data_IF_819514842446
#
_entry.id   IF_819514842446
#
_cell.length_a   1.000
_cell.length_b   1.000
_cell.length_c   1.000
_cell.angle_alpha   90.00
_cell.angle_beta   90.00
_cell.angle_gamma   90.00
#
_symmetry.space_group_name_H-M   'P 1'
#
loop_
_entity.id
_entity.type
_entity.pdbx_description
1 polymer ?
#
# COMPACT_ATOMS: atom_id res chain seq x y z
N UNK A 1 -1.61 15.41 13.54
CA UNK A 1 -2.50 14.31 12.70
C UNK A 1 -2.24 14.54 11.56
N UNK A 2 -0.93 14.26 11.17
CA UNK A 2 -0.20 14.48 9.47
C UNK A 2 -0.23 12.85 9.08
N UNK A 3 0.33 12.01 9.59
CA UNK A 3 1.38 10.83 9.61
C UNK A 3 0.26 9.80 8.00
N UNK A 4 -0.81 9.48 8.74
CA UNK A 4 -1.69 9.17 7.40
C UNK A 4 -1.56 8.88 5.90
N UNK A 5 -1.53 10.55 5.27
CA UNK A 5 -1.64 10.83 4.45
C UNK A 5 -1.15 10.75 3.68
N UNK A 6 0.49 10.84 4.33
CA UNK A 6 1.81 10.74 3.51
C UNK A 6 2.19 9.62 3.00
N UNK A 7 1.95 8.32 3.92
CA UNK A 7 2.22 7.08 3.45
C UNK A 7 1.07 6.67 2.01
N UNK A 8 -0.19 6.94 2.34
CA UNK A 8 -1.28 6.56 1.40
C UNK A 8 -0.78 7.51 -0.19
N UNK A 9 0.08 8.74 -0.09
CA UNK A 9 0.65 9.34 -1.02
C UNK A 9 2.07 8.41 -1.76
N UNK A 10 2.56 8.40 -0.62
CA UNK A 10 3.81 7.34 -1.22
C UNK A 10 3.55 5.74 -1.48
N UNK A 11 2.15 5.08 -1.27
CA UNK A 11 1.90 3.84 -1.77
C UNK A 11 1.37 4.01 -2.66
N UNK A 12 0.54 4.98 -3.00
CA UNK A 12 0.10 5.39 -4.60
C UNK A 12 1.10 5.81 -5.51
N UNK A 13 2.24 6.38 -5.28
CA UNK A 13 3.23 6.61 -6.03
C UNK A 13 4.07 5.25 -6.64
N UNK A 14 4.47 4.33 -5.43
CA UNK A 14 4.94 3.50 -5.84
C UNK A 14 3.75 2.61 -6.69
N UNK A 15 2.78 2.29 -6.76
CA UNK A 15 1.89 1.76 -7.72
C UNK A 15 2.04 2.09 -8.59
N UNK A 16 1.94 3.33 -8.84
CA UNK A 16 1.81 3.86 -10.07
C UNK A 16 3.03 3.63 -10.43
N UNK A 17 4.17 3.51 -9.72
CA UNK A 17 5.21 3.34 -11.22
C UNK A 17 5.94 2.13 -11.44
N UNK A 18 5.36 0.98 -9.99
CA UNK A 18 6.06 -0.03 -10.73
C UNK A 18 4.76 -0.89 -11.24
N UNK A 19 3.19 -0.60 -11.11
CA UNK A 19 2.16 -1.67 -11.51
C UNK A 19 1.21 -1.07 -12.45
N UNK A 20 1.11 0.52 -12.60
CA UNK A 20 0.33 0.60 -13.47
C UNK A 20 0.71 2.11 -14.02
N UNK A 21 1.66 1.96 -14.42
CA UNK A 21 3.06 3.06 -15.44
C UNK A 21 1.84 3.86 -16.59
N UNK A 22 2.03 4.91 -16.27
CA UNK A 22 1.39 5.65 -17.52
C UNK A 22 -0.53 6.09 -16.99
N UNK A 23 -0.74 5.46 -15.95
CA UNK A 23 -1.94 5.42 -14.94
C UNK A 23 -2.10 7.00 -14.69
N UNK A 24 -3.59 7.67 -14.47
CA UNK A 24 -3.60 8.72 -13.71
C UNK A 24 -3.68 8.65 -11.91
N UNK A 25 -2.99 9.21 -11.62
CA UNK A 25 -3.14 9.19 -9.89
C UNK A 25 -4.64 9.46 -9.32
N UNK A 26 -4.95 10.47 -10.14
CA UNK A 26 -6.72 10.60 -9.90
C UNK A 26 -7.20 9.77 -9.87
N UNK A 27 -7.24 8.40 -10.78
CA UNK A 27 -8.04 7.63 -10.90
C UNK A 27 -7.91 6.27 -9.83
N UNK A 28 -6.44 6.28 -9.38
CA UNK A 28 -6.46 5.59 -7.87
C UNK A 28 -7.07 6.04 -6.62
N UNK A 29 -8.15 5.95 -6.21
CA UNK A 29 -8.38 6.92 -4.68
C UNK A 29 -8.17 5.67 -3.97
N UNK A 30 -7.97 5.76 -2.41
CA UNK A 30 -7.50 5.53 -1.63
C UNK A 30 -8.27 4.09 -1.41
N UNK A 31 -9.82 3.87 -1.46
CA UNK A 31 -10.68 3.30 -1.16
C UNK A 31 -10.69 2.19 -2.52
N UNK A 32 -9.80 2.35 -3.78
CA UNK A 32 -10.21 1.28 -4.69
C UNK A 32 -9.32 0.19 -4.47
N UNK A 33 -10.17 -0.97 -4.57
CA UNK A 33 -9.01 -2.25 -4.50
C UNK A 33 -8.17 -3.01 -5.59
N UNK A 34 -7.09 -2.23 -4.99
CA UNK A 34 -5.77 -3.12 -5.63
C UNK A 34 -5.58 -4.84 -5.73
N UNK A 35 -5.80 -5.41 -4.78
CA UNK A 35 -5.66 -6.65 -4.94
C UNK A 35 -7.04 -7.51 -5.92
N UNK A 36 -8.29 -6.74 -5.05
CA UNK A 36 -9.57 -7.74 -5.42
C UNK A 36 -9.66 -7.03 -6.86
N UNK A 37 -9.09 -5.65 -7.14
CA UNK A 37 -9.27 -5.18 -8.88
C UNK A 37 -8.29 -5.83 -9.69
N UNK A 38 -7.67 -6.52 -9.04
CA UNK A 38 -6.15 -7.07 -10.36
C UNK A 38 -5.39 -6.67 -10.65
N UNK A 39 -5.44 -5.15 -9.95
CA UNK A 39 -3.93 -4.17 -9.92
C UNK A 39 -2.61 -4.77 -9.28
N UNK A 40 -3.02 -5.53 -8.38
CA UNK A 40 -1.48 -6.22 -7.24
C UNK A 40 -1.84 -7.77 -7.24
N UNK A 41 -0.95 -7.94 -7.85
CA UNK A 41 -0.91 -9.66 -7.47
C UNK A 41 -0.45 -9.92 -6.41
N UNK A 42 -0.50 -11.48 -5.51
CA UNK A 42 0.01 -11.75 -4.85
C UNK A 42 1.38 -11.75 -4.18
N UNK A 43 2.27 -11.83 -5.37
CA UNK A 43 3.76 -11.54 -5.04
C UNK A 43 3.83 -10.18 -4.98
N UNK A 44 3.04 -9.20 -5.83
CA UNK A 44 3.69 -7.78 -5.57
C UNK A 44 3.13 -7.15 -4.11
N UNK A 45 2.10 -7.55 -3.50
CA UNK A 45 1.81 -7.30 -2.37
C UNK A 45 3.29 -7.56 -1.49
N UNK A 46 3.58 -8.47 -1.61
CA UNK A 46 4.56 -8.92 -0.44
C UNK A 46 6.00 -8.26 -0.97
N UNK A 47 5.91 -7.63 -2.10
CA UNK A 47 7.17 -7.01 -2.35
C UNK A 47 7.18 -5.79 -1.99
N UNK A 48 6.17 -5.34 -1.83
CA UNK A 48 5.34 -4.11 -1.49
C UNK A 48 5.56 -3.56 0.02
N UNK A 49 5.31 -4.92 0.50
CA UNK A 49 5.28 -5.14 2.00
C UNK A 49 6.56 -4.55 2.82
N UNK A 50 7.41 -5.60 1.82
CA UNK A 50 9.39 -5.70 2.16
C UNK A 50 9.76 -4.07 2.39
N UNK A 51 9.30 -3.78 0.97
CA UNK A 51 9.67 -2.24 1.03
C UNK A 51 9.61 -1.34 1.93
N UNK A 52 8.61 -1.12 2.64
CA UNK A 52 7.90 -0.34 3.17
C UNK A 52 8.31 -0.59 4.34
N UNK A 53 8.32 -2.18 4.76
CA UNK A 53 8.83 -2.45 6.47
C UNK A 53 10.52 -1.88 6.03
N UNK A 54 11.47 -1.96 5.13
CA UNK A 54 12.71 -1.64 5.06
C UNK A 54 12.88 0.03 4.81
N UNK A 55 12.53 0.45 4.75
CA UNK A 55 11.40 2.32 4.24
C UNK A 55 11.71 2.45 5.34
N UNK A 56 10.16 2.10 6.18
CA UNK A 56 10.12 2.64 7.54
C UNK A 56 10.88 1.88 8.73
N UNK A 57 11.31 0.66 8.43
CA UNK A 57 11.84 0.32 9.94
C UNK A 57 10.97 -0.49 10.58
N UNK A 58 9.75 -1.07 9.89
CA UNK A 58 8.22 -2.07 11.02
C UNK A 58 8.14 -2.87 10.03
N UNK A 59 7.86 -3.81 11.25
CA UNK A 59 7.38 -5.31 11.22
C UNK A 59 6.19 -5.42 10.65
N UNK A 60 5.09 -5.82 9.42
CA UNK A 60 4.06 -6.56 8.87
C UNK A 60 4.30 -7.57 9.21
N UNK A 61 3.09 -8.37 9.76
CA UNK A 61 2.89 -9.94 10.14
C UNK A 61 2.11 -10.51 8.78
N UNK A 62 2.58 -11.80 8.70
CA UNK A 62 1.95 -12.08 7.22
C UNK A 62 0.19 -12.23 7.55
N UNK A 63 -0.27 -12.34 8.49
CA UNK A 63 -1.52 -11.55 9.07
C UNK A 63 -2.25 -10.74 8.78
N UNK A 64 -1.48 -9.81 8.86
CA UNK A 64 -1.60 -8.20 8.53
C UNK A 64 -1.60 -7.90 6.83
N UNK A 65 -0.43 -8.88 6.36
CA UNK A 65 0.12 -8.41 4.83
C UNK A 65 -1.06 -9.54 3.95
N UNK A 66 -2.30 -9.71 4.31
CA UNK A 66 -3.32 -10.59 4.22
C UNK A 66 -4.24 -9.46 2.67
N UNK A 67 -4.66 -10.09 2.07
CA UNK A 67 -5.63 -9.45 0.81
C UNK A 67 -6.52 -8.45 1.42
N UNK A 68 -7.17 -8.74 2.66
CA UNK A 68 -8.31 -8.55 3.70
C UNK A 68 -7.55 -6.96 4.01
N UNK A 69 -6.40 -7.00 4.25
CA UNK A 69 -5.56 -5.63 5.02
C UNK A 69 -4.96 -4.56 4.21
N UNK A 70 -4.64 -5.25 2.80
CA UNK A 70 -3.62 -4.40 1.70
C UNK A 70 -4.71 -4.68 0.44
N UNK A 71 -5.67 -4.52 0.75
CA UNK A 71 -7.05 -4.62 -0.64
C UNK A 71 -6.98 -3.10 -1.09
N UNK A 72 -6.98 -2.20 -0.09
CA UNK A 72 -6.79 -0.35 -0.36
C UNK A 72 -5.83 0.43 0.10
N UNK A 73 -4.97 1.28 -0.79
CA UNK A 73 -4.11 1.97 0.22
C UNK A 73 -4.68 3.00 1.05
N UNK A 74 -5.81 2.92 1.66
CA UNK A 74 -6.30 3.71 2.84
C UNK A 74 -5.64 2.46 3.59
N UNK A 75 -6.30 1.00 3.86
CA UNK A 75 -5.96 -0.04 4.85
C UNK A 75 -4.42 0.20 4.48
N UNK A 76 -3.50 -0.12 3.75
CA UNK A 76 -1.76 -0.35 4.25
C UNK A 76 -1.39 0.95 4.82
N UNK A 77 -1.70 2.30 4.18
CA UNK A 77 -1.29 3.55 4.85
C UNK A 77 -1.80 3.76 6.29
N UNK A 78 -2.94 2.88 6.92
CA UNK A 78 -3.55 2.85 8.25
C UNK A 78 -2.55 1.92 9.24
N UNK A 79 -2.23 0.63 8.20
CA UNK A 79 -1.70 -0.56 8.90
C UNK A 79 -0.21 0.47 9.41
N UNK A 80 0.62 0.92 8.31
CA UNK A 80 1.68 1.70 8.21
C UNK A 80 1.54 2.65 9.21
N UNK A 81 0.76 3.88 9.05
CA UNK A 81 0.95 4.43 10.42
C UNK A 81 0.54 4.26 12.18
N UNK A 82 -0.26 2.64 11.86
CA UNK A 82 0.18 2.52 13.08
C UNK A 82 1.18 1.42 13.88
N UNK A 83 1.97 1.08 12.60
CA UNK A 83 3.51 0.76 13.12
C UNK A 83 4.25 1.64 12.76
N UNK A 84 4.41 2.80 12.51
CA UNK A 84 5.02 4.02 12.75
C UNK A 84 5.21 4.62 13.81
N UNK A 85 4.21 4.61 14.31
CA UNK A 85 3.68 5.94 15.33
C UNK A 85 3.72 5.04 17.03
#
# INVERSE_FOLDING_TARGET
METGIDFAREVKQYILDEFLPGENPDDLTDDLPLISGGIIDSIATLKMVLHFEERYGIVLEAHEADKEHLDTIRDIAALLASKAG
#
